data_IF_012898052762
#
_entry.id   IF_012898052762
#
_cell.length_a   1.000
_cell.length_b   1.000
_cell.length_c   1.000
_cell.angle_alpha   90.00
_cell.angle_beta   90.00
_cell.angle_gamma   90.00
#
_symmetry.space_group_name_H-M   'P 1'
#
loop_
_entity.id
_entity.type
_entity.pdbx_description
1 polymer ?
#
# COMPACT_ATOMS: atom_id res chain seq x y z
N UNK A 1 10.10 1.41 -2.48
CA UNK A 1 9.54 1.76 -3.34
C UNK A 1 9.76 2.66 -4.12
N UNK A 2 10.42 3.36 -5.43
CA UNK A 2 10.68 4.28 -5.71
C UNK A 2 9.44 5.05 -6.32
N UNK A 3 9.38 5.92 -5.99
CA UNK A 3 8.23 7.13 -6.80
C UNK A 3 8.04 7.00 -8.72
N UNK A 4 9.09 6.39 -9.06
CA UNK A 4 9.32 7.01 -10.40
C UNK A 4 8.47 5.21 -11.09
N UNK A 5 8.71 4.44 -10.38
CA UNK A 5 8.20 2.54 -10.65
C UNK A 5 6.55 3.30 -10.60
N UNK A 6 6.11 3.77 -9.67
CA UNK A 6 4.73 3.66 -9.50
C UNK A 6 3.95 4.61 -10.63
N UNK A 7 4.70 5.58 -11.15
CA UNK A 7 4.68 6.72 -12.02
C UNK A 7 4.66 5.87 -13.48
N UNK A 8 5.54 5.41 -13.63
CA UNK A 8 5.59 4.30 -14.93
C UNK A 8 4.83 3.43 -15.04
N UNK A 9 4.13 3.02 -13.84
CA UNK A 9 3.26 1.54 -13.97
C UNK A 9 1.72 2.24 -14.02
N UNK A 10 1.27 3.54 -13.56
CA UNK A 10 0.26 4.59 -13.98
C UNK A 10 0.35 4.74 -15.64
N UNK A 11 1.25 5.35 -16.53
CA UNK A 11 1.46 5.58 -18.26
C UNK A 11 1.07 4.56 -18.81
N UNK A 12 1.61 3.08 -18.18
CA UNK A 12 0.92 2.00 -19.13
C UNK A 12 -0.59 1.49 -18.69
N UNK A 13 -1.36 2.33 -17.50
CA UNK A 13 -2.73 1.92 -17.20
C UNK A 13 -4.01 3.08 -17.76
N UNK A 14 -4.27 3.32 -19.03
CA UNK A 14 -4.73 4.47 -19.46
C UNK A 14 -5.73 4.69 -19.09
N UNK A 15 -6.47 4.19 -17.96
CA UNK A 15 -7.71 4.07 -17.52
C UNK A 15 -7.91 4.78 -15.86
N UNK A 16 -6.64 4.41 -15.88
CA UNK A 16 -5.83 5.10 -14.05
C UNK A 16 -6.09 6.47 -14.12
N UNK A 17 -5.41 7.12 -15.42
CA UNK A 17 -4.99 8.71 -15.32
C UNK A 17 -5.50 9.54 -15.20
N UNK A 18 -7.15 9.33 -14.72
CA UNK A 18 -7.91 10.49 -14.06
C UNK A 18 -7.41 10.44 -12.70
N UNK A 19 -7.07 9.69 -11.91
CA UNK A 19 -6.62 9.16 -10.16
C UNK A 19 -5.33 10.05 -9.81
N UNK A 20 -5.65 11.04 -8.95
CA UNK A 20 -4.49 11.28 -7.99
C UNK A 20 -3.67 10.95 -7.43
N UNK A 21 -2.50 11.79 -8.46
CA UNK A 21 -0.79 10.50 -7.25
C UNK A 21 -0.92 10.78 -5.95
N UNK A 22 -1.74 12.01 -5.58
CA UNK A 22 -2.07 11.73 -3.63
C UNK A 22 -2.71 10.24 -3.40
N UNK A 23 -4.48 10.32 -4.11
CA UNK A 23 -4.91 9.13 -4.23
C UNK A 23 -4.12 7.71 -4.09
N UNK A 24 -3.52 7.49 -4.92
CA UNK A 24 -2.57 6.67 -5.09
C UNK A 24 -1.65 5.67 -4.36
N UNK A 25 -1.17 7.18 -3.63
CA UNK A 25 -0.24 7.28 -2.67
C UNK A 25 -0.49 6.07 -1.41
N UNK A 26 -2.08 7.07 -1.47
CA UNK A 26 -2.73 6.69 -0.24
C UNK A 26 -3.32 4.91 -0.34
N UNK A 27 -3.82 4.76 -1.82
CA UNK A 27 -4.25 3.55 -1.73
C UNK A 27 -3.05 2.19 -1.15
N UNK A 28 -2.12 2.55 -2.41
CA UNK A 28 -0.70 1.83 -1.68
C UNK A 28 -0.44 1.54 -0.19
N UNK A 29 -0.10 2.96 0.63
CA UNK A 29 -0.48 2.89 1.81
C UNK A 29 -1.42 1.78 2.62
N UNK A 30 -2.87 2.22 2.57
CA UNK A 30 -3.93 1.64 3.12
C UNK A 30 -3.90 0.46 2.70
N UNK A 31 -3.34 -0.06 1.37
CA UNK A 31 -3.73 -1.80 1.00
C UNK A 31 -2.38 -1.81 1.78
N UNK A 32 -0.96 -1.85 1.84
CA UNK A 32 -0.11 -2.51 2.68
C UNK A 32 0.08 -2.63 4.09
N UNK A 33 -1.03 -1.77 4.75
CA UNK A 33 -1.76 -1.48 6.46
C UNK A 33 -2.58 -2.49 6.19
N UNK A 34 -3.18 -3.13 5.05
CA UNK A 34 -4.48 -3.66 5.22
C UNK A 34 -4.57 -5.28 4.64
N UNK A 35 -2.59 -5.34 4.69
CA UNK A 35 -2.48 -7.05 4.42
C UNK A 35 -2.68 -8.00 4.84
N UNK A 36 -3.07 -7.84 6.33
CA UNK A 36 -2.91 -9.34 7.30
C UNK A 36 -4.39 -9.25 6.96
N UNK A 37 -5.45 -8.22 7.04
CA UNK A 37 -6.81 -8.42 6.97
C UNK A 37 -7.07 -9.16 5.38
N UNK A 38 -6.86 -8.57 4.14
CA UNK A 38 -6.94 -8.94 2.80
C UNK A 38 -5.93 -10.89 2.77
N UNK A 39 -5.53 -11.19 3.69
CA UNK A 39 -4.68 -12.76 3.60
C UNK A 39 -5.38 -13.41 4.53
N UNK A 40 -6.01 -13.20 5.92
CA UNK A 40 -7.19 -13.69 6.59
C UNK A 40 -8.17 -14.20 5.74
N UNK A 41 -8.57 -13.57 5.12
CA UNK A 41 -10.30 -13.60 4.34
C UNK A 41 -9.92 -14.84 2.81
N UNK A 42 -8.50 -15.09 2.59
CA UNK A 42 -8.25 -15.73 1.83
C UNK A 42 -8.61 -17.06 1.70
N UNK A 43 -9.13 -18.16 0.78
CA UNK A 43 -9.36 -19.46 0.69
C UNK A 43 -7.98 -19.74 1.30
N UNK A 44 -8.06 -21.23 2.36
CA UNK A 44 -6.89 -21.87 3.35
C UNK A 44 -5.29 -22.19 2.01
N UNK A 45 -6.02 -22.42 0.84
CA UNK A 45 -4.89 -22.98 -0.06
C UNK A 45 -4.18 -21.70 -0.30
N UNK A 46 -4.69 -20.30 -0.44
CA UNK A 46 -3.75 -18.84 -0.52
C UNK A 46 -2.21 -19.16 -0.20
N UNK A 47 -1.39 -18.78 -0.80
CA UNK A 47 0.40 -18.64 -0.69
C UNK A 47 -0.01 -17.16 0.17
N UNK A 48 0.23 -16.77 1.38
CA UNK A 48 0.65 -15.73 2.22
C UNK A 48 1.54 -14.96 1.64
N UNK A 49 2.45 -15.52 0.68
CA UNK A 49 3.70 -14.77 0.01
C UNK A 49 3.45 -14.04 -1.25
N UNK A 50 1.90 -14.46 -1.93
CA UNK A 50 1.83 -13.57 -3.17
C UNK A 50 0.38 -13.27 -2.97
N UNK A 51 0.27 -12.11 -3.32
CA UNK A 51 -1.04 -11.13 -3.69
C UNK A 51 -1.67 -11.92 -4.19
N UNK A 52 -3.05 -12.07 -3.39
CA UNK A 52 -4.05 -12.62 -3.96
C UNK A 52 -4.75 -12.06 -5.01
N UNK A 53 -5.30 -12.50 -6.24
CA UNK A 53 -6.03 -11.54 -7.16
C UNK A 53 -7.36 -10.66 -6.87
N UNK A 54 -7.99 -11.19 -5.96
CA UNK A 54 -9.18 -10.33 -5.34
C UNK A 54 -9.00 -9.64 -4.08
N UNK A 55 -9.07 -8.43 -4.15
CA UNK A 55 -9.61 -7.78 -2.68
C UNK A 55 -10.83 -8.58 -2.18
N UNK A 56 -11.08 -8.66 -0.86
CA UNK A 56 -12.24 -9.11 0.12
C UNK A 56 -13.08 -7.68 -0.44
N UNK A 57 -14.71 -7.72 -0.26
CA UNK A 57 -15.79 -7.04 -0.77
C UNK A 57 -15.31 -5.76 0.49
N UNK A 58 -15.42 -6.25 1.82
CA UNK A 58 -14.88 -5.26 2.95
C UNK A 58 -13.80 -4.18 2.60
N UNK A 59 -12.89 -4.83 2.69
CA UNK A 59 -11.40 -4.27 1.53
C UNK A 59 -11.97 -2.90 0.67
N UNK A 60 -12.90 -3.92 -0.66
CA UNK A 60 -12.54 -3.06 -1.66
C UNK A 60 -13.64 -1.63 -0.77
N UNK A 61 -14.83 -2.30 -0.54
CA UNK A 61 -15.68 -0.80 -0.10
C UNK A 61 -15.03 0.38 0.63
N UNK A 62 -14.54 -0.06 1.91
CA UNK A 62 -13.28 0.75 2.91
C UNK A 62 -12.02 1.43 2.15
N UNK A 63 -12.23 0.65 1.11
CA UNK A 63 -10.72 1.44 0.11
C UNK A 63 -11.47 2.89 -0.74
N UNK A 64 -12.96 2.18 -1.43
CA UNK A 64 -13.80 3.13 -2.02
C UNK A 64 -13.82 4.07 -1.06
N UNK A 65 -14.50 4.12 0.18
CA UNK A 65 -15.02 5.26 1.15
C UNK A 65 -14.35 6.02 1.55
N UNK A 66 -12.53 5.51 2.15
CA UNK A 66 -11.47 6.26 2.67
C UNK A 66 -10.90 6.85 1.68
N UNK A 67 -11.14 6.41 0.52
CA UNK A 67 -10.24 7.34 -0.56
C UNK A 67 -11.17 8.20 -1.66
N UNK A 68 -12.37 8.28 -1.39
CA UNK A 68 -13.68 8.79 -2.58
C UNK A 68 -13.07 8.51 -3.90
N UNK A 69 -13.35 7.17 -3.98
CA UNK A 69 -13.09 6.62 -5.18
C UNK A 69 -14.04 5.44 -5.74
N UNK A 70 -14.14 5.08 -6.80
CA UNK A 70 -15.35 3.90 -7.35
C UNK A 70 -14.62 2.56 -7.20
N UNK A 71 -15.69 1.56 -6.72
CA UNK A 71 -15.09 0.69 -6.72
C UNK A 71 -14.27 -0.05 -8.06
N UNK A 72 -14.33 0.09 -9.16
CA UNK A 72 -14.16 -0.39 -10.29
C UNK A 72 -12.45 0.51 -10.96
N UNK A 73 -12.44 1.77 -9.78
CA UNK A 73 -11.07 2.06 -10.10
C UNK A 73 -10.22 1.22 -8.93
N UNK A 74 -10.81 1.14 -7.57
CA UNK A 74 -10.05 0.25 -7.32
C UNK A 74 -9.79 -1.06 -6.73
N UNK A 75 -10.56 -1.70 -7.55
CA UNK A 75 -10.26 -2.94 -8.66
C UNK A 75 -9.09 -3.11 -9.76
N UNK A 76 -9.84 -2.03 -10.62
CA UNK A 76 -8.21 -1.60 -11.39
C UNK A 76 -6.79 -1.27 -11.06
N UNK A 77 -7.23 -0.40 -9.56
CA UNK A 77 -5.53 -0.05 -8.85
C UNK A 77 -5.55 -1.66 -8.20
N UNK A 78 -5.87 -2.33 -7.83
CA UNK A 78 -5.69 -3.92 -6.93
C UNK A 78 -4.88 -5.02 -8.37
N UNK A 79 -5.59 -4.61 -9.85
CA UNK A 79 -5.30 -5.60 -10.58
C UNK A 79 -3.29 -4.97 -11.03
N UNK A 80 -3.73 -3.54 -10.95
CA UNK A 80 -2.07 -3.10 -11.67
C UNK A 80 -0.86 -2.81 -10.49
N UNK A 81 -1.20 -2.57 -9.03
CA UNK A 81 -0.62 -2.73 -8.06
C UNK A 81 -0.23 -3.67 -7.03
N UNK A 82 -1.36 -4.77 -6.84
CA UNK A 82 -1.14 -5.47 -5.66
C UNK A 82 0.15 -6.29 -5.09
N UNK A 83 0.96 -6.32 -6.11
CA UNK A 83 2.53 -7.66 -5.98
C UNK A 83 3.07 -6.28 -5.65
N UNK A 84 3.18 -5.28 -5.85
CA UNK A 84 4.12 -3.78 -5.33
C UNK A 84 3.63 -3.32 -3.87
N UNK A 85 1.90 -3.80 -3.95
CA UNK A 85 1.14 -3.65 -2.50
C UNK A 85 2.18 -4.96 -1.52
N UNK A 86 2.30 -5.79 -2.01
CA UNK A 86 2.48 -6.95 -1.50
C UNK A 86 4.06 -7.49 -0.90
N UNK A 87 5.26 -6.47 -1.79
CA UNK A 87 6.14 -6.76 -1.39
C UNK A 87 6.61 -5.40 -0.45
N UNK A 88 5.60 -4.45 -0.11
CA UNK A 88 5.77 -3.20 0.31
C UNK A 88 5.87 -3.64 1.70
N UNK A 89 7.46 -3.08 2.73
CA UNK A 89 7.43 -3.43 4.00
C UNK A 89 6.12 -3.30 4.71
N UNK A 90 6.13 -4.31 6.38
CA UNK A 90 4.90 -4.16 6.94
C UNK A 90 4.70 -2.63 7.79
N UNK A 91 3.96 -2.30 8.53
CA UNK A 91 3.75 -1.30 9.59
C UNK A 91 4.35 -1.19 10.54
N UNK A 92 5.42 -3.08 11.05
CA UNK A 92 6.06 -2.87 11.71
C UNK A 92 7.45 -2.79 11.52
N UNK A 93 7.82 -3.20 10.71
CA UNK A 93 9.16 -3.09 9.81
C UNK A 93 9.59 -1.54 9.62
N UNK A 94 8.57 -0.77 8.94
CA UNK A 94 8.63 0.68 8.51
C UNK A 94 9.15 1.36 10.13
N UNK A 95 8.12 1.03 11.34
CA UNK A 95 8.53 1.75 12.52
C UNK A 95 9.96 1.80 13.26
N UNK A 96 10.26 0.50 12.99
CA UNK A 96 11.73 -0.24 13.40
C UNK A 96 12.65 0.81 12.20
N UNK A 97 12.49 0.66 11.12
CA UNK A 97 13.77 1.24 10.26
C UNK A 97 13.59 2.84 10.55
N UNK A 98 12.63 3.42 10.68
CA UNK A 98 12.23 4.67 11.45
C UNK A 98 13.45 4.86 12.65
N UNK A 99 12.60 4.30 13.51
CA UNK A 99 13.29 4.19 14.59
C UNK A 99 15.02 4.27 14.77
N UNK A 100 15.20 3.12 13.75
CA UNK A 100 16.74 3.27 13.71
C UNK A 100 17.73 3.97 12.91
N UNK A 101 17.10 4.72 11.77
CA UNK A 101 17.49 6.29 11.51
C UNK A 101 17.46 7.22 12.29
N UNK A 102 16.56 7.34 13.28
CA UNK A 102 16.85 8.54 14.10
C UNK A 102 17.44 8.29 15.07
N UNK A 103 17.61 6.97 15.49
CA UNK A 103 19.08 6.25 16.43
C UNK A 103 20.14 6.44 15.93
N UNK A 104 20.69 6.43 14.62
CA UNK A 104 21.81 6.64 14.14
C UNK A 104 22.23 7.56 13.77
N UNK A 105 21.19 8.15 13.16
CA UNK A 105 21.78 9.91 12.48
C UNK A 105 21.31 10.87 13.33
N UNK A 106 20.01 11.15 13.86
CA UNK A 106 19.25 12.14 14.81
C UNK A 106 19.66 12.80 16.07
N UNK A 107 20.20 11.14 16.65
CA UNK A 107 20.33 11.43 18.66
C UNK A 107 21.56 12.23 19.04
N UNK A 108 22.53 11.70 18.06
CA UNK A 108 23.79 12.68 18.25
C UNK A 108 23.77 13.85 17.87
N UNK A 109 22.81 14.36 16.98
CA UNK A 109 22.13 15.96 16.88
C UNK A 109 21.25 16.34 17.49
N UNK A 110 20.63 15.90 18.88
CA UNK A 110 18.92 16.40 19.17
C UNK A 110 17.97 16.04 18.66
N UNK A 111 17.99 15.73 17.63
CA UNK A 111 16.85 15.07 16.71
C UNK A 111 16.45 13.71 16.95
N UNK A 112 15.30 13.65 17.55
CA UNK A 112 14.25 12.32 17.83
C UNK A 112 13.03 12.38 17.68
N UNK A 113 12.51 11.21 17.64
CA UNK A 113 10.66 10.86 16.99
C UNK A 113 10.18 11.00 18.29
N UNK A 114 10.25 11.14 19.61
CA UNK A 114 9.86 11.51 20.27
C UNK A 114 9.14 12.94 20.81
N UNK A 115 7.58 12.67 20.87
CA UNK A 115 6.78 13.87 21.15
C UNK A 115 6.27 13.36 22.10
#
# INVERSE_FOLDING_TARGET
>A
MALLAVLQLLDQHPTLRHIKTAKLLDFLRFSALLKRDIDLTQPARQNPQIAPDFLPESVSLFLSSALDMLLDDISALWAAFKDEVWEMDSPEDRALLEETTFKTHGWHLGISTFH
#
